data_IF_746147736303
#
_entry.id   IF_746147736303
#
_cell.length_a   1.000
_cell.length_b   1.000
_cell.length_c   1.000
_cell.angle_alpha   90.00
_cell.angle_beta   90.00
_cell.angle_gamma   90.00
#
_symmetry.space_group_name_H-M   'P 1'
#
loop_
_entity.id
_entity.type
_entity.pdbx_description
1 polymer ?
#
# COMPACT_ATOMS: atom_id res chain seq x y z
N UNK A 1 1.80 -14.25 -10.80
CA UNK A 1 2.60 -13.19 -9.87
C UNK A 1 4.02 -13.55 -8.94
N UNK A 2 4.87 -12.66 -8.97
CA UNK A 2 5.90 -12.63 -8.24
C UNK A 2 6.63 -11.74 -7.84
N UNK A 3 7.54 -12.00 -6.88
CA UNK A 3 8.14 -10.79 -5.74
C UNK A 3 9.08 -10.40 -6.70
N UNK A 4 9.33 -9.15 -6.97
CA UNK A 4 10.63 -8.56 -8.25
C UNK A 4 12.12 -8.78 -7.37
N UNK A 5 12.60 -8.49 -6.31
CA UNK A 5 13.65 -7.76 -5.51
C UNK A 5 14.02 -8.32 -4.44
N UNK A 6 14.81 -8.17 -3.68
CA UNK A 6 14.93 -8.22 -2.45
C UNK A 6 15.35 -9.89 -2.22
N UNK A 7 15.05 -10.18 -0.92
CA UNK A 7 14.99 -11.49 0.40
C UNK A 7 14.56 -12.37 -0.22
N UNK A 8 13.21 -12.27 -1.03
CA UNK A 8 12.24 -13.13 -1.59
C UNK A 8 12.19 -13.02 -3.10
N UNK A 9 12.70 -12.43 -3.61
CA UNK A 9 13.12 -12.37 -5.20
C UNK A 9 12.51 -13.04 -6.13
N UNK A 10 12.45 -13.59 -7.15
CA UNK A 10 11.94 -14.58 -7.95
C UNK A 10 11.16 -15.17 -8.16
N UNK A 11 10.52 -15.49 -6.31
CA UNK A 11 9.53 -16.11 -5.58
C UNK A 11 8.29 -15.67 -6.12
N UNK A 12 7.51 -17.09 -6.36
CA UNK A 12 5.80 -17.21 -6.80
C UNK A 12 4.97 -16.68 -5.74
N UNK A 13 3.75 -15.90 -6.09
CA UNK A 13 2.78 -15.74 -5.29
C UNK A 13 1.88 -16.22 -5.72
N UNK A 14 1.09 -17.12 -4.91
CA UNK A 14 -0.24 -17.38 -5.18
C UNK A 14 -1.57 -16.59 -5.26
N UNK A 15 -2.43 -16.48 -6.37
CA UNK A 15 -3.50 -15.32 -6.45
C UNK A 15 -4.45 -15.84 -5.68
N UNK A 16 -5.36 -15.39 -5.36
CA UNK A 16 -6.38 -15.90 -4.75
C UNK A 16 -7.56 -16.38 -6.40
N UNK A 17 -8.11 -17.10 -5.88
CA UNK A 17 -9.00 -17.97 -7.26
C UNK A 17 -10.02 -16.84 -7.78
N UNK A 18 -10.12 -16.63 -9.27
CA UNK A 18 -10.99 -16.04 -9.57
C UNK A 18 -10.37 -14.67 -10.08
N UNK A 19 -9.20 -14.32 -9.60
CA UNK A 19 -8.60 -13.15 -9.88
C UNK A 19 -7.68 -12.98 -11.02
N UNK A 20 -7.75 -12.51 -12.02
CA UNK A 20 -6.51 -12.79 -13.22
C UNK A 20 -5.51 -11.89 -13.31
N UNK A 21 -4.26 -12.69 -13.19
CA UNK A 21 -3.01 -11.70 -12.33
C UNK A 21 -2.63 -11.01 -14.31
N UNK A 22 -2.41 -9.26 -14.37
CA UNK A 22 -2.45 -8.61 -15.52
C UNK A 22 -0.71 -8.41 -15.03
N UNK A 23 0.02 -8.40 -16.50
CA UNK A 23 1.52 -8.46 -16.58
C UNK A 23 1.53 -6.85 -16.07
N UNK A 24 0.69 -6.02 -16.48
CA UNK A 24 0.63 -4.59 -16.44
C UNK A 24 1.68 -3.96 -14.90
N UNK A 25 0.52 -5.39 -14.32
CA UNK A 25 0.78 -4.71 -12.22
C UNK A 25 1.96 -5.28 -12.16
N UNK A 26 2.82 -6.09 -12.25
CA UNK A 26 4.38 -6.11 -12.41
C UNK A 26 4.94 -5.01 -12.28
N UNK A 27 5.07 -4.36 -13.58
CA UNK A 27 6.04 -3.48 -13.74
C UNK A 27 5.24 -1.94 -12.91
N UNK A 28 4.23 -2.06 -12.90
CA UNK A 28 3.63 -0.41 -12.00
C UNK A 28 4.00 -1.10 -10.48
N UNK A 29 4.37 -2.56 -9.99
CA UNK A 29 4.96 -2.52 -8.73
C UNK A 29 6.45 -2.14 -8.26
N UNK A 30 7.22 -2.46 -9.96
CA UNK A 30 8.71 -2.28 -9.47
C UNK A 30 8.89 -0.90 -9.88
N UNK A 31 8.24 -0.33 -10.48
CA UNK A 31 8.54 1.71 -10.67
C UNK A 31 7.99 1.70 -9.24
N UNK A 32 7.21 1.29 -8.98
CA UNK A 32 6.62 1.87 -7.33
C UNK A 32 7.52 1.49 -6.46
N UNK A 33 8.23 0.81 -6.04
CA UNK A 33 8.75 0.33 -5.25
C UNK A 33 10.67 0.86 -5.88
N UNK A 34 10.67 0.79 -6.73
CA UNK A 34 12.22 1.61 -7.22
C UNK A 34 12.08 3.00 -6.91
N UNK A 35 10.94 3.92 -7.05
CA UNK A 35 10.71 4.86 -6.81
C UNK A 35 10.57 5.20 -5.64
N UNK A 36 10.36 4.82 -4.40
CA UNK A 36 10.32 4.68 -2.89
C UNK A 36 11.67 4.35 -2.44
N UNK A 37 13.27 3.61 -3.49
CA UNK A 37 14.15 3.51 -2.66
C UNK A 37 14.06 2.49 -1.59
N UNK A 38 15.00 3.39 -0.65
CA UNK A 38 15.33 2.68 0.36
C UNK A 38 14.08 2.73 1.96
N UNK A 39 12.88 3.35 1.45
CA UNK A 39 12.08 3.40 2.61
C UNK A 39 11.66 2.07 3.39
N UNK A 40 11.69 1.05 2.82
CA UNK A 40 11.67 -0.04 3.65
C UNK A 40 12.34 -0.98 4.63
N UNK A 41 13.63 -0.24 4.50
CA UNK A 41 14.65 -0.69 5.24
C UNK A 41 13.85 -0.34 6.96
N UNK A 42 13.92 -1.91 7.66
CA UNK A 42 13.15 -1.50 8.67
C UNK A 42 11.65 -0.65 9.26
N UNK A 43 10.71 -0.39 7.76
CA UNK A 43 9.68 -0.23 7.64
C UNK A 43 8.61 -0.60 8.37
N UNK A 44 7.75 -0.18 9.17
CA UNK A 44 6.44 -0.41 9.19
C UNK A 44 4.85 0.29 8.09
N UNK A 45 4.58 -1.35 7.73
CA UNK A 45 3.77 -1.13 6.66
C UNK A 45 2.19 -1.56 6.03
N UNK A 46 1.36 -0.73 5.67
CA UNK A 46 0.24 -1.02 6.22
C UNK A 46 -0.22 -1.16 4.31
N UNK A 47 -0.76 -2.75 3.88
CA UNK A 47 -1.51 -2.65 2.74
C UNK A 47 -2.97 -2.84 2.95
N UNK A 48 -3.80 -1.70 2.69
CA UNK A 48 -5.25 -1.90 2.74
C UNK A 48 -6.22 -2.49 1.87
N UNK A 49 -5.42 -3.15 0.80
CA UNK A 49 -6.30 -4.01 0.22
C UNK A 49 -5.48 -4.91 -0.51
N UNK A 50 -4.74 -5.80 0.25
CA UNK A 50 -4.22 -6.53 0.49
C UNK A 50 -4.05 -7.57 -0.98
N UNK A 51 -5.65 -8.52 -1.22
CA UNK A 51 -5.64 -9.61 -2.33
C UNK A 51 -4.49 -10.29 -2.25
N UNK A 52 -3.19 -10.82 -2.84
CA UNK A 52 -2.48 -11.42 -2.69
C UNK A 52 -1.53 -11.17 -1.62
N UNK A 53 -1.43 -10.25 -1.39
CA UNK A 53 -0.47 -9.52 -0.46
C UNK A 53 0.94 -9.50 -1.46
N UNK A 54 0.62 -9.25 -2.87
CA UNK A 54 2.09 -8.50 -3.54
C UNK A 54 2.67 -7.42 -3.06
N UNK A 55 1.73 -6.04 -2.72
CA UNK A 55 2.63 -5.35 -1.75
C UNK A 55 3.43 -5.37 -0.92
N UNK A 56 2.51 -6.14 0.09
CA UNK A 56 2.90 -6.05 1.37
C UNK A 56 4.84 -7.10 1.23
N UNK A 57 4.19 -8.56 0.58
CA UNK A 57 4.88 -9.38 0.23
C UNK A 57 6.85 -8.27 -0.20
N UNK A 58 6.19 -7.88 -1.36
CA UNK A 58 7.26 -7.09 -1.92
C UNK A 58 8.48 -6.00 -1.12
N UNK A 59 7.53 -5.16 -0.01
CA UNK A 59 8.19 -4.23 0.85
C UNK A 59 8.94 -5.47 2.23
N UNK A 60 8.36 -6.58 2.64
CA UNK A 60 8.98 -7.16 3.45
C UNK A 60 10.12 -7.95 2.49
N UNK A 61 10.32 -8.20 1.49
CA UNK A 61 11.39 -8.41 0.77
C UNK A 61 13.03 -7.33 0.60
N UNK A 62 12.12 -6.23 0.16
CA UNK A 62 12.84 -4.77 0.76
C UNK A 62 13.60 -4.56 2.17
N UNK A 63 13.05 -5.25 3.36
CA UNK A 63 13.25 -4.98 4.39
C UNK A 63 12.50 -4.30 5.27
N UNK A 64 10.90 -4.27 4.76
CA UNK A 64 10.42 -3.84 5.93
C UNK A 64 10.63 -4.60 7.37
N UNK A 65 10.37 -4.24 8.63
CA UNK A 65 9.85 -4.94 9.56
C UNK A 65 8.76 -5.66 9.73
N UNK A 66 7.76 -4.76 9.38
CA UNK A 66 6.13 -5.38 9.62
C UNK A 66 5.44 -4.90 8.60
N UNK A 67 4.60 -5.91 7.86
CA UNK A 67 3.09 -5.48 7.09
C UNK A 67 2.23 -5.77 7.80
N UNK A 68 1.29 -4.76 8.19
CA UNK A 68 -0.32 -5.20 8.09
C UNK A 68 -0.84 -5.44 6.92
N UNK A 69 -1.26 -6.65 6.60
CA UNK A 69 -2.35 -6.76 5.33
C UNK A 69 -3.69 -6.70 6.18
N UNK A 70 -4.79 -5.92 5.24
CA UNK A 70 -5.95 -5.74 5.25
C UNK A 70 -6.92 -6.12 3.84
N UNK A 71 -7.78 -6.83 3.71
CA UNK A 71 -9.08 -7.38 3.30
C UNK A 71 -10.04 -7.49 3.83
N UNK A 72 -11.38 -7.16 3.22
CA UNK A 72 -12.65 -7.25 3.51
C UNK A 72 -12.89 -9.10 3.15
N UNK A 73 -11.97 -9.50 2.44
CA UNK A 73 -12.13 -11.08 1.09
C UNK A 73 -11.77 -11.70 2.57
N UNK A 74 -11.91 -13.07 3.47
CA UNK A 74 -11.14 -13.90 4.30
C UNK A 74 -10.46 -14.38 2.95
N UNK A 75 -10.57 -15.05 1.75
CA UNK A 75 -10.11 -15.64 0.63
C UNK A 75 -8.57 -15.01 -0.07
N UNK A 76 -8.85 -13.45 0.32
CA UNK A 76 -7.52 -12.54 0.43
C UNK A 76 -6.34 -13.17 0.93
N UNK A 77 -6.97 -12.85 2.64
CA UNK A 77 -6.16 -13.68 3.60
C UNK A 77 -5.69 -14.72 3.69
N UNK A 78 -6.67 -15.61 3.21
CA UNK A 78 -6.35 -17.08 2.89
C UNK A 78 -4.92 -16.88 1.84
N UNK A 79 -4.83 -16.74 1.16
CA UNK A 79 -4.15 -16.42 0.03
C UNK A 79 -2.70 -15.81 0.48
N UNK A 80 -2.92 -14.61 1.46
CA UNK A 80 -1.27 -13.75 2.47
C UNK A 80 -0.82 -15.13 3.06
N UNK A 81 -1.71 -15.77 4.06
CA UNK A 81 -1.20 -16.54 4.97
C UNK A 81 -0.50 -18.02 3.94
N UNK A 82 -1.35 -18.52 2.92
CA UNK A 82 -0.69 -19.36 2.07
C UNK A 82 1.17 -18.75 1.22
N UNK A 83 1.16 -17.37 1.04
CA UNK A 83 2.10 -16.80 0.71
C UNK A 83 3.21 -16.66 1.84
N UNK A 84 2.64 -16.60 3.07
CA UNK A 84 3.44 -16.01 4.01
C UNK A 84 4.67 -17.31 4.41
N UNK A 85 3.77 -18.45 4.40
CA UNK A 85 4.03 -19.56 4.89
C UNK A 85 4.96 -20.49 3.68
N UNK A 86 5.04 -20.22 2.28
CA UNK A 86 5.62 -20.53 1.17
C UNK A 86 6.91 -19.87 1.26
N UNK A 87 7.11 -18.53 1.70
CA UNK A 87 7.94 -17.23 1.94
C UNK A 87 8.60 -18.12 3.02
N UNK A 88 8.66 -18.92 4.07
CA UNK A 88 8.91 -18.88 5.47
C UNK A 88 9.04 -17.68 5.41
N UNK A 89 7.98 -16.58 5.70
CA UNK A 89 7.76 -15.31 6.46
C UNK A 89 7.91 -15.31 7.90
N UNK A 90 8.60 -14.52 9.01
CA UNK A 90 8.58 -14.86 10.35
C UNK A 90 7.22 -14.25 10.63
N UNK A 91 6.43 -14.47 11.45
CA UNK A 91 5.39 -14.80 11.83
C UNK A 91 4.92 -13.71 12.33
N UNK A 92 5.64 -12.45 13.51
CA UNK A 92 5.66 -11.60 13.71
C UNK A 92 5.80 -10.40 13.08
N UNK A 93 6.29 -10.31 11.56
CA UNK A 93 6.59 -9.79 10.66
C UNK A 93 5.34 -9.12 10.52
N UNK A 94 4.15 -10.06 10.41
CA UNK A 94 2.77 -10.01 9.26
C UNK A 94 1.72 -9.94 10.72
N UNK A 95 0.72 -8.47 10.15
CA UNK A 95 -0.22 -8.75 10.81
C UNK A 95 -1.62 -9.05 9.91
N UNK A 96 -2.61 -9.71 9.72
CA UNK A 96 -3.65 -10.14 9.10
C UNK A 96 -5.06 -9.61 9.69
N UNK A 97 -5.80 -8.58 8.82
CA UNK A 97 -6.94 -7.98 9.77
C UNK A 97 -8.66 -8.26 8.18
N UNK A 98 -9.12 -8.79 8.44
CA UNK A 98 -10.55 -9.61 8.31
C UNK A 98 -11.82 -8.15 8.16
N UNK A 99 -10.84 -7.15 7.63
CA UNK A 99 -11.77 -6.05 7.56
C UNK A 99 -12.11 -5.10 6.63
N UNK A 100 -13.25 -3.86 6.29
CA UNK A 100 -13.29 -3.51 5.36
C UNK A 100 -11.94 -2.00 6.01
N UNK A 101 -11.63 -1.63 4.98
CA UNK A 101 -10.47 -0.16 4.86
C UNK A 101 -11.09 0.92 5.84
N UNK A 102 -11.83 1.00 6.13
CA UNK A 102 -12.64 1.76 7.45
C UNK A 102 -12.49 1.64 8.49
N UNK A 103 -13.09 -0.09 8.85
CA UNK A 103 -12.77 -0.56 10.18
C UNK A 103 -11.46 -0.61 10.08
N UNK A 104 -10.79 -1.15 9.62
CA UNK A 104 -8.71 -1.34 10.08
C UNK A 104 -8.74 0.16 10.29
N UNK A 105 -8.75 1.26 9.53
CA UNK A 105 -7.98 2.34 10.00
C UNK A 105 -8.65 3.01 11.42
N UNK A 106 -9.78 2.87 11.93
CA UNK A 106 -10.14 3.27 12.91
C UNK A 106 -9.65 2.37 14.02
N UNK A 107 -9.78 0.83 13.96
CA UNK A 107 -9.02 0.02 14.90
C UNK A 107 -7.76 0.23 15.29
N UNK A 108 -6.29 0.61 14.10
CA UNK A 108 -5.35 0.75 13.91
C UNK A 108 -5.17 1.92 14.64
N UNK A 109 -6.01 2.85 14.40
CA UNK A 109 -5.85 4.77 15.14
C UNK A 109 -5.83 3.99 16.65
N UNK A 110 -6.97 3.40 17.05
CA UNK A 110 -7.24 3.23 18.32
C UNK A 110 -6.01 2.69 19.44
N UNK A 111 -5.49 2.09 18.56
CA UNK A 111 -4.18 1.17 19.20
C UNK A 111 -2.74 2.05 19.01
N UNK A 112 -3.25 3.22 18.60
CA UNK A 112 -2.06 4.59 18.00
C UNK A 112 -0.73 3.44 16.98
N UNK A 113 -1.31 2.70 16.20
CA UNK A 113 -0.14 2.18 15.39
C UNK A 113 -0.26 3.31 14.71
N UNK A 114 1.51 3.29 14.16
CA UNK A 114 2.19 4.01 12.67
C UNK A 114 2.73 3.28 11.37
N UNK A 115 2.48 3.83 10.38
CA UNK A 115 3.18 3.34 9.03
C UNK A 115 4.02 4.67 8.58
N UNK A 116 5.17 3.51 7.67
CA UNK A 116 6.44 4.30 7.24
C UNK A 116 5.68 4.51 5.78
N UNK A 117 4.81 3.38 5.16
CA UNK A 117 4.27 3.64 3.67
C UNK A 117 2.68 2.93 3.95
N UNK A 118 1.80 3.17 3.34
CA UNK A 118 0.63 2.73 3.26
C UNK A 118 0.35 2.77 1.90
N UNK A 119 -0.48 1.38 1.36
CA UNK A 119 -0.62 1.04 -0.23
C UNK A 119 -2.35 1.09 0.27
N UNK A 120 -3.00 1.86 -0.92
CA UNK A 120 -4.15 1.90 -1.12
C UNK A 120 -4.64 1.44 -2.72
N UNK A 121 -4.95 0.36 -3.01
CA UNK A 121 -5.36 -0.33 -4.39
C UNK A 121 -6.48 -0.89 -4.34
N UNK A 122 -7.82 0.18 -3.65
CA UNK A 122 -9.15 -0.72 -3.69
C UNK A 122 -9.33 -1.06 -5.21
N UNK A 123 -10.84 -1.71 -5.56
CA UNK A 123 -11.07 -2.14 -7.24
C UNK A 123 -11.46 -0.52 -7.77
N UNK A 124 -11.26 -0.39 -8.89
CA UNK A 124 -11.30 0.84 -9.40
C UNK A 124 -12.51 1.60 -10.35
N UNK A 125 -13.61 0.55 -9.71
CA UNK A 125 -14.93 1.24 -9.90
C UNK A 125 -15.38 1.72 -8.52
N UNK A 126 -14.87 1.39 -7.53
CA UNK A 126 -15.31 1.30 -6.37
C UNK A 126 -15.94 2.28 -5.59
N UNK A 127 -15.36 3.59 -5.86
CA UNK A 127 -15.22 5.12 -5.69
C UNK A 127 -15.27 5.33 -4.00
N UNK A 128 -14.16 4.28 -3.63
CA UNK A 128 -13.89 4.26 -2.05
C UNK A 128 -12.51 5.08 -2.21
N UNK A 129 -12.06 5.76 -2.73
CA UNK A 129 -10.78 6.39 -2.70
C UNK A 129 -10.70 7.37 -1.38
N UNK A 130 -12.02 8.62 -2.18
CA UNK A 130 -11.98 10.10 -1.14
C UNK A 130 -11.75 9.57 0.25
N UNK A 131 -13.04 8.65 0.26
CA UNK A 131 -13.56 8.39 1.82
C UNK A 131 -12.41 7.62 2.61
N UNK A 132 -11.12 6.80 1.69
CA UNK A 132 -10.30 5.80 2.45
C UNK A 132 -8.89 6.98 2.72
N UNK A 133 -8.93 8.00 1.47
CA UNK A 133 -7.84 9.05 2.06
C UNK A 133 -7.90 10.03 3.09
N UNK A 134 -9.37 10.76 2.69
CA UNK A 134 -9.31 11.43 4.17
C UNK A 134 -9.46 10.59 5.76
N UNK A 135 -10.19 9.41 5.74
CA UNK A 135 -9.81 9.11 6.66
C UNK A 135 -8.35 8.53 6.95
N UNK A 136 -7.57 7.98 6.22
CA UNK A 136 -6.04 8.24 6.70
C UNK A 136 -5.36 9.08 7.18
N UNK A 137 -5.76 10.70 5.99
CA UNK A 137 -5.31 11.94 6.78
C UNK A 137 -5.66 12.27 8.08
N UNK A 138 -7.03 11.80 8.59
CA UNK A 138 -7.69 12.47 10.16
C UNK A 138 -7.18 11.39 10.72
N UNK A 139 -6.75 10.21 10.47
CA UNK A 139 -6.54 9.07 11.67
C UNK A 139 -5.46 9.23 12.32
N UNK A 140 -3.96 9.98 12.08
CA UNK A 140 -3.46 10.12 12.85
C UNK A 140 -2.00 8.70 12.66
N UNK A 141 -2.29 7.70 11.72
CA UNK A 141 -1.51 6.17 12.16
C UNK A 141 -0.70 6.52 10.27
N UNK A 142 -0.65 7.50 9.81
CA UNK A 142 0.70 7.61 9.03
C UNK A 142 1.13 8.78 9.72
N UNK A 143 2.23 7.86 9.46
CA UNK A 143 3.55 8.60 10.09
C UNK A 143 3.80 10.16 9.55
N UNK A 144 4.34 11.09 10.16
CA UNK A 144 4.21 12.11 9.66
C UNK A 144 5.38 12.48 8.80
N UNK A 145 6.53 11.48 8.29
CA UNK A 145 7.39 11.68 7.53
C UNK A 145 7.04 10.13 6.20
N UNK A 146 5.78 9.27 6.63
CA UNK A 146 5.54 8.44 5.87
C UNK A 146 4.79 8.98 4.44
N UNK A 147 4.60 7.77 3.86
CA UNK A 147 4.04 7.81 2.23
C UNK A 147 2.98 7.28 2.17
N UNK A 148 1.42 7.46 1.67
CA UNK A 148 0.13 6.77 1.07
C UNK A 148 0.63 6.97 -0.19
N UNK A 149 0.68 5.64 -0.83
CA UNK A 149 0.75 5.41 -2.64
C UNK A 149 -0.75 5.03 -2.78
N UNK A 150 -1.28 5.54 -3.95
CA UNK A 150 -2.62 5.10 -4.29
C UNK A 150 -2.54 4.51 -5.73
N UNK A 151 -2.67 3.22 -6.06
CA UNK A 151 -2.86 2.84 -7.43
C UNK A 151 -4.11 3.33 -8.00
N UNK A 152 -4.65 3.80 -8.86
CA UNK A 152 -5.75 4.19 -9.51
C UNK A 152 -5.89 3.74 -11.25
N UNK A 153 -7.10 4.61 -11.56
CA UNK A 153 -7.21 4.23 -12.74
C UNK A 153 -7.37 5.33 -13.56
N UNK A 154 -6.67 5.70 -14.83
CA UNK A 154 -6.36 6.75 -15.12
C UNK A 154 -7.78 7.78 -15.85
N UNK A 155 -9.04 7.05 -16.15
CA UNK A 155 -10.34 7.51 -16.04
C UNK A 155 -10.96 7.49 -14.87
N UNK A 156 -10.39 7.46 -13.80
CA UNK A 156 -11.01 7.53 -12.16
C UNK A 156 -9.79 8.48 -11.56
N UNK A 157 -9.52 9.59 -11.81
CA UNK A 157 -8.53 10.29 -11.10
C UNK A 157 -8.71 10.36 -9.88
N UNK A 158 -7.95 10.62 -9.14
CA UNK A 158 -8.15 10.75 -7.21
C UNK A 158 -7.50 12.87 -7.21
N UNK A 159 -8.47 13.65 -6.03
CA UNK A 159 -8.40 14.66 -5.99
C UNK A 159 -7.19 14.74 -5.01
N UNK A 160 -6.19 16.00 -5.33
CA UNK A 160 -5.03 16.19 -5.10
C UNK A 160 -4.76 16.62 -3.43
N UNK A 161 -6.01 16.74 -2.38
CA UNK A 161 -6.36 17.18 -1.26
C UNK A 161 -7.53 16.35 -0.76
N UNK A 162 -7.20 15.67 0.44
CA UNK A 162 -8.06 14.76 1.58
C UNK A 162 -7.12 14.63 2.90
N UNK A 163 -8.05 16.31 3.16
CA UNK A 163 -7.87 16.62 4.32
C UNK A 163 -6.02 16.69 4.56
N UNK A 164 -5.84 16.35 5.71
CA UNK A 164 -4.11 16.56 6.00
C UNK A 164 -3.32 16.42 4.87
N UNK A 165 -3.48 15.11 3.82
CA UNK A 165 -3.07 14.20 3.07
C UNK A 165 -3.47 15.29 1.73
N UNK A 166 -1.84 15.83 1.25
CA UNK A 166 -1.77 16.18 -0.16
C UNK A 166 -1.00 15.35 -0.71
N UNK A 167 -1.18 15.23 -2.41
CA UNK A 167 -0.68 14.37 -3.81
C UNK A 167 0.88 15.57 -3.88
N UNK A 168 1.89 14.55 -3.75
CA UNK A 168 2.64 15.22 -4.05
C UNK A 168 3.69 14.90 -4.96
N UNK A 169 3.14 13.51 -5.74
CA UNK A 169 3.16 13.21 -7.16
C UNK A 169 2.11 12.30 -7.80
N UNK A 170 1.96 11.86 -8.93
CA UNK A 170 1.20 11.49 -9.85
C UNK A 170 1.90 10.48 -11.07
N UNK A 171 1.68 9.31 -11.41
CA UNK A 171 2.63 9.14 -12.47
C UNK A 171 2.01 8.14 -13.16
N UNK A 172 1.75 8.13 -14.38
CA UNK A 172 0.86 6.89 -15.40
C UNK A 172 1.56 6.14 -16.00
N UNK A 173 0.63 5.20 -16.18
CA UNK A 173 1.29 3.54 -16.87
C UNK A 173 0.42 3.11 -17.33
N UNK A 174 0.16 3.71 -18.83
CA UNK A 174 -0.95 3.00 -19.20
C UNK A 174 -2.19 3.32 -19.25
N UNK A 175 -3.41 2.74 -18.43
CA UNK A 175 -4.51 2.67 -17.89
C UNK A 175 -4.11 3.07 -16.24
N UNK A 176 -3.21 2.40 -15.69
CA UNK A 176 -2.89 2.39 -14.11
C UNK A 176 -2.15 3.73 -13.85
N UNK A 177 -2.63 4.13 -12.94
CA UNK A 177 -2.14 5.74 -11.98
C UNK A 177 -1.67 5.44 -11.18
N UNK A 178 -0.69 5.97 -10.24
CA UNK A 178 0.02 5.83 -9.10
C UNK A 178 0.20 7.37 -8.61
N UNK A 179 -0.72 7.44 -7.41
CA UNK A 179 -0.33 9.34 -6.74
C UNK A 179 0.12 8.80 -5.35
N UNK A 180 1.29 9.60 -4.87
CA UNK A 180 1.54 9.54 -4.01
C UNK A 180 1.65 11.00 -2.71
N UNK A 181 1.16 10.42 -1.82
CA UNK A 181 0.50 11.82 -0.99
C UNK A 181 0.94 11.53 0.35
N UNK A 182 1.27 12.61 1.33
CA UNK A 182 1.80 12.95 2.08
C UNK A 182 1.23 14.00 3.13
N UNK A 183 1.41 13.94 4.50
CA UNK A 183 0.42 14.82 5.45
C UNK A 183 1.68 15.54 5.27
N UNK A 184 0.61 16.85 5.14
CA UNK A 184 1.00 18.19 4.63
C UNK A 184 1.46 18.66 6.09
N UNK A 185 2.89 19.08 6.15
CA UNK A 185 3.47 19.60 7.30
C UNK A 185 4.27 21.20 6.38
N UNK A 186 4.80 22.66 7.60
CA UNK A 186 4.96 23.52 7.25
C UNK A 186 6.48 23.44 6.59
N UNK A 187 7.04 22.16 6.67
CA UNK A 187 8.53 21.64 5.90
C UNK A 187 8.34 21.41 4.70
N UNK A 188 6.52 20.66 4.22
CA UNK A 188 6.64 20.29 2.84
C UNK A 188 6.43 21.12 2.04
N UNK A 189 5.10 22.40 2.50
CA UNK A 189 5.46 23.58 1.70
C UNK A 189 6.77 24.48 0.83
N UNK A 190 7.57 24.14 1.68
CA UNK A 190 9.20 25.09 1.25
C UNK A 190 9.35 23.78 -0.25
N UNK A 191 9.31 23.10 -0.36
CA UNK A 191 9.60 22.16 -1.14
C UNK A 191 8.92 21.78 -2.81
N UNK A 192 7.52 22.71 -2.94
CA UNK A 192 6.78 22.53 -3.99
C UNK A 192 7.00 23.78 -4.93
N UNK A 193 7.82 24.54 -4.68
CA UNK A 193 8.41 25.96 -4.86
C UNK A 193 9.69 26.28 -5.93
N UNK A 194 10.30 24.91 -6.02
CA UNK A 194 11.62 24.93 -6.49
C UNK A 194 11.70 23.77 -7.79
N UNK A 195 10.94 23.36 -8.25
CA UNK A 195 10.91 22.53 -9.78
C UNK A 195 9.86 23.15 -10.68
#
# INVERSE_FOLDING_TARGET
MRIVAGKYGGRKLAAPKGRGVRPTLEKVREAVFDSLGPRFEGASVLDLFAGSGAMGFEALSRGAARVVFVDSEQRSLDAVRQNAAALKVVERSIGLMALTASAAIRSLASKKERFDVVFVDPPWESGIYEQTLLELGLSGIVDPDGIVVVEHARRYPVDAVHGPLVMTRDRTYGDACVAYFRIASAANESRQVED
#
